data_IF_544515944996
#
_entry.id   IF_544515944996
#
_cell.length_a   1.000
_cell.length_b   1.000
_cell.length_c   1.000
_cell.angle_alpha   90.00
_cell.angle_beta   90.00
_cell.angle_gamma   90.00
#
_symmetry.space_group_name_H-M   'P 1'
#
loop_
_entity.id
_entity.type
_entity.pdbx_description
1 polymer ?
#
# COMPACT_ATOMS: atom_id res chain seq x y z
N UNK A 1 -14.82 -2.40 0.62
CA UNK A 1 -14.16 -2.64 1.94
C UNK A 1 -12.67 -2.46 2.18
N UNK A 2 -12.52 -1.62 3.00
CA UNK A 2 -10.94 -1.63 3.49
C UNK A 2 -11.03 -3.25 4.48
N UNK A 3 -9.44 -4.07 4.37
CA UNK A 3 -9.14 -4.66 5.03
C UNK A 3 -7.34 -3.81 6.08
N UNK A 4 -7.23 -4.08 6.94
CA UNK A 4 -5.85 -3.13 7.49
C UNK A 4 -5.02 -3.91 6.98
N UNK A 5 -5.30 -5.47 7.43
CA UNK A 5 -4.16 -6.79 6.90
C UNK A 5 -4.51 -7.49 6.32
N UNK A 6 -4.23 -8.38 5.41
CA UNK A 6 -4.39 -9.91 4.98
C UNK A 6 -5.34 -10.52 5.98
N UNK A 7 -6.53 -10.72 6.23
CA UNK A 7 -7.08 -12.17 7.43
C UNK A 7 -7.69 -12.76 6.58
N UNK A 8 -7.45 -14.45 6.86
CA UNK A 8 -7.77 -15.21 6.14
C UNK A 8 -9.27 -15.42 5.77
N UNK A 9 -10.12 -15.44 7.44
CA UNK A 9 -11.48 -15.41 7.83
C UNK A 9 -12.13 -14.32 6.53
N UNK A 10 -11.50 -12.90 6.72
CA UNK A 10 -12.51 -11.92 6.36
C UNK A 10 -12.48 -12.09 4.80
N UNK A 11 -10.91 -12.71 3.90
CA UNK A 11 -10.95 -12.81 2.54
C UNK A 11 -11.54 -14.17 2.40
N UNK A 12 -11.82 -15.00 2.78
CA UNK A 12 -12.83 -16.39 2.22
C UNK A 12 -14.08 -15.71 2.79
N UNK A 13 -14.46 -14.94 3.61
CA UNK A 13 -16.07 -14.15 3.37
C UNK A 13 -16.51 -13.37 2.25
N UNK A 14 -15.27 -13.02 1.65
CA UNK A 14 -15.46 -12.12 0.38
C UNK A 14 -14.95 -12.65 -1.11
N UNK A 15 -15.22 -13.54 -0.74
CA UNK A 15 -15.21 -14.94 -2.56
C UNK A 15 -16.63 -15.13 -2.66
N UNK A 16 -16.35 -14.11 -4.16
CA UNK A 16 -17.70 -13.52 -5.00
C UNK A 16 -18.77 -12.74 -4.43
N UNK A 17 -18.34 -12.60 -3.75
CA UNK A 17 -19.01 -11.30 -3.56
C UNK A 17 -19.20 -9.79 -4.25
N UNK A 18 -18.21 -9.71 -5.31
CA UNK A 18 -18.03 -8.64 -5.90
C UNK A 18 -17.47 -7.04 -5.30
N UNK A 19 -17.39 -7.52 -3.92
CA UNK A 19 -17.21 -5.80 -3.25
C UNK A 19 -16.07 -5.70 -3.25
N UNK A 20 -15.35 -4.20 -3.83
CA UNK A 20 -14.44 -3.86 -4.31
C UNK A 20 -13.46 -3.71 -2.86
N UNK A 21 -12.13 -4.07 -2.64
CA UNK A 21 -11.35 -4.93 -1.36
C UNK A 21 -9.83 -3.72 -1.80
N UNK A 22 -9.69 -2.91 -0.86
CA UNK A 22 -8.36 -2.17 -0.45
C UNK A 22 -7.43 -3.21 0.81
N UNK A 23 -6.68 -4.07 0.41
CA UNK A 23 -5.83 -4.75 1.24
C UNK A 23 -4.44 -4.26 1.96
N UNK A 24 -4.73 -3.73 3.10
CA UNK A 24 -3.44 -3.58 3.81
C UNK A 24 -2.53 -4.03 4.04
N UNK A 25 -1.41 -3.70 3.78
CA UNK A 25 0.11 -4.25 4.16
C UNK A 25 0.50 -3.56 5.68
N UNK A 26 0.28 -4.22 6.78
CA UNK A 26 0.82 -3.67 7.97
C UNK A 26 2.18 -3.28 8.37
N UNK A 27 1.88 -2.21 8.95
CA UNK A 27 3.08 -1.22 9.09
C UNK A 27 4.35 -2.30 9.28
N UNK A 28 5.11 -3.31 9.92
CA UNK A 28 6.21 -4.41 10.36
C UNK A 28 6.40 -5.16 9.40
N UNK A 29 5.48 -5.02 8.34
CA UNK A 29 5.97 -5.92 7.24
C UNK A 29 6.75 -5.48 5.95
N UNK A 30 6.94 -3.81 6.10
CA UNK A 30 6.94 -2.47 5.15
C UNK A 30 8.32 -2.88 5.09
N UNK A 31 9.45 -2.83 5.79
CA UNK A 31 10.65 -3.20 5.56
C UNK A 31 11.18 -4.51 5.38
N UNK A 32 10.41 -5.67 5.42
CA UNK A 32 10.99 -7.02 4.87
C UNK A 32 10.34 -6.58 3.31
N UNK A 33 9.36 -6.31 2.84
CA UNK A 33 8.63 -6.32 1.51
C UNK A 33 9.27 -5.05 0.59
N UNK A 34 10.00 -4.04 1.40
CA UNK A 34 10.97 -3.07 0.69
C UNK A 34 12.48 -3.71 0.95
N UNK A 35 13.06 -4.84 1.35
CA UNK A 35 14.16 -5.81 1.32
C UNK A 35 14.31 -6.27 -0.10
N UNK A 36 13.32 -6.64 -0.83
CA UNK A 36 13.71 -7.20 -2.29
C UNK A 36 12.48 -7.89 -2.63
N UNK A 37 12.63 -8.01 -3.99
CA UNK A 37 11.60 -8.12 -5.35
C UNK A 37 11.09 -9.40 -4.69
N UNK A 38 11.90 -10.07 -4.34
CA UNK A 38 11.53 -11.90 -3.85
C UNK A 38 10.52 -12.13 -2.49
N UNK A 39 11.04 -10.86 -1.68
CA UNK A 39 10.46 -10.68 -0.18
C UNK A 39 9.02 -10.24 -0.56
N UNK A 40 9.02 -9.39 -1.55
CA UNK A 40 7.65 -8.49 -1.94
C UNK A 40 6.56 -10.00 -2.74
N UNK A 41 6.95 -10.78 -3.60
CA UNK A 41 6.60 -11.92 -4.17
C UNK A 41 6.19 -13.00 -2.89
N UNK A 42 7.02 -13.16 -2.34
CA UNK A 42 6.47 -14.17 -1.33
C UNK A 42 5.31 -13.59 -0.26
N UNK A 43 5.49 -12.22 -0.04
CA UNK A 43 4.21 -11.62 0.44
C UNK A 43 3.07 -11.70 -0.59
N UNK A 44 3.22 -11.30 -1.60
CA UNK A 44 2.16 -11.21 -2.20
C UNK A 44 1.44 -12.49 -3.12
N UNK A 45 2.18 -13.53 -2.74
CA UNK A 45 1.79 -14.84 -3.02
C UNK A 45 1.29 -16.04 -2.08
N UNK A 46 1.62 -15.01 -0.56
CA UNK A 46 0.72 -15.43 0.59
C UNK A 46 -0.80 -14.96 0.37
N UNK A 47 -0.52 -13.33 0.29
CA UNK A 47 -1.80 -12.54 0.87
C UNK A 47 -2.72 -12.26 0.06
N UNK A 48 -3.14 -11.97 -1.05
CA UNK A 48 -3.07 -12.10 -2.50
C UNK A 48 -3.60 -12.99 -3.70
N UNK A 49 -2.31 -13.63 -3.99
CA UNK A 49 -2.51 -14.58 -5.37
C UNK A 49 -3.45 -15.10 -5.39
N UNK A 50 -3.77 -16.40 -4.23
CA UNK A 50 -5.07 -17.00 -3.45
C UNK A 50 -6.38 -16.56 -3.99
N UNK A 51 -6.29 -15.55 -4.06
CA UNK A 51 -7.54 -15.10 -4.05
C UNK A 51 -7.79 -14.50 -5.22
N UNK A 52 -7.03 -14.00 -6.13
CA UNK A 52 -7.39 -13.42 -7.20
C UNK A 52 -8.48 -13.37 -8.15
N UNK A 53 -8.80 -14.64 -8.15
CA UNK A 53 -9.87 -15.34 -9.37
C UNK A 53 -10.94 -14.63 -8.97
N UNK A 54 -11.54 -14.72 -7.24
CA UNK A 54 -12.33 -14.60 -6.58
C UNK A 54 -12.83 -13.41 -5.71
N UNK A 55 -11.91 -12.81 -6.05
CA UNK A 55 -12.01 -11.39 -5.47
C UNK A 55 -11.58 -9.99 -5.91
N UNK A 56 -12.18 -9.03 -6.08
CA UNK A 56 -12.04 -7.77 -6.52
C UNK A 56 -11.05 -6.93 -5.83
N UNK A 57 -9.69 -6.94 -6.15
CA UNK A 57 -8.82 -6.07 -5.53
C UNK A 57 -8.71 -5.05 -6.30
N UNK A 58 -9.12 -3.70 -5.24
CA UNK A 58 -8.66 -2.24 -6.39
C UNK A 58 -7.46 -1.90 -5.59
N UNK A 59 -7.15 -2.06 -4.45
CA UNK A 59 -6.21 -1.09 -3.68
C UNK A 59 -5.13 -2.13 -3.29
N UNK A 60 -3.88 -2.03 -3.16
CA UNK A 60 -2.55 -2.44 -2.12
C UNK A 60 -2.53 -1.37 -1.50
N UNK A 61 -2.85 -1.06 -0.24
CA UNK A 61 -2.10 0.23 0.65
C UNK A 61 -1.44 -0.19 1.60
N UNK A 62 0.35 -0.41 1.39
CA UNK A 62 1.14 0.05 2.01
C UNK A 62 1.65 0.75 2.97
N UNK A 63 0.73 -0.18 4.05
CA UNK A 63 1.17 1.05 5.70
C UNK A 63 0.07 1.61 5.82
N UNK A 64 -0.43 2.14 7.32
CA UNK A 64 -1.61 2.90 7.37
C UNK A 64 -0.62 3.97 8.50
N UNK A 65 -0.58 5.31 8.47
CA UNK A 65 -0.34 6.65 8.74
C UNK A 65 1.27 6.51 9.28
N UNK A 66 2.06 5.31 8.48
CA UNK A 66 3.03 5.32 9.10
C UNK A 66 4.58 6.22 8.37
N UNK A 67 4.01 7.48 7.97
CA UNK A 67 4.19 8.69 7.55
C UNK A 67 4.09 9.66 8.41
N UNK A 68 5.34 10.32 9.09
CA UNK A 68 6.55 10.57 9.43
C UNK A 68 6.72 9.25 10.34
N UNK A 69 7.86 8.06 10.30
CA UNK A 69 7.78 7.30 11.31
C UNK A 69 9.07 5.97 10.70
N UNK A 70 9.41 5.66 11.59
CA UNK A 70 10.01 4.50 11.96
C UNK A 70 10.01 3.78 10.18
N UNK A 71 8.87 3.76 9.64
CA UNK A 71 8.89 2.71 7.92
C UNK A 71 8.74 3.75 7.08
N UNK A 72 8.63 5.03 7.43
CA UNK A 72 8.75 5.67 6.47
C UNK A 72 9.22 5.46 5.11
N UNK A 73 10.78 5.61 5.58
CA UNK A 73 12.16 5.33 4.48
C UNK A 73 11.56 4.16 3.50
N UNK A 74 11.09 3.13 3.88
CA UNK A 74 10.99 1.87 3.22
C UNK A 74 9.62 1.65 2.46
N UNK A 75 8.19 3.17 2.64
CA UNK A 75 7.18 2.67 1.39
C UNK A 75 7.52 2.93 0.39
N UNK A 76 8.22 3.53 -0.26
CA UNK A 76 8.49 3.91 -1.40
C UNK A 76 9.52 2.76 -2.26
N UNK A 77 10.04 1.94 -1.91
CA UNK A 77 10.76 0.58 -1.80
C UNK A 77 9.59 -0.46 -2.05
N UNK A 78 8.74 -0.65 -1.16
CA UNK A 78 7.82 -1.81 -0.67
C UNK A 78 6.75 -1.57 -1.66
N UNK A 79 6.57 -0.45 -2.51
CA UNK A 79 5.54 -0.11 -2.83
C UNK A 79 5.73 -0.42 -4.53
N UNK A 80 7.10 0.43 -4.91
CA UNK A 80 8.15 -0.01 -5.91
C UNK A 80 7.76 -1.84 -6.74
N UNK A 81 8.32 -2.34 -4.92
CA UNK A 81 8.40 -3.75 -5.76
C UNK A 81 6.90 -4.70 -5.54
N UNK A 82 5.74 -4.17 -5.16
CA UNK A 82 4.32 -4.82 -5.29
C UNK A 82 4.03 -4.38 -6.77
N UNK A 83 4.18 -3.26 -7.01
CA UNK A 83 3.87 -2.66 -8.05
C UNK A 83 4.18 -3.04 -9.45
N UNK A 84 5.91 -3.84 -9.50
CA UNK A 84 6.49 -4.52 -10.20
C UNK A 84 5.58 -6.37 -10.33
N UNK A 85 5.23 -6.26 -9.69
CA UNK A 85 4.25 -7.53 -9.51
C UNK A 85 3.25 -7.27 -10.19
N UNK A 86 2.34 -6.54 -9.97
CA UNK A 86 0.97 -6.00 -10.42
C UNK A 86 1.55 -5.64 -12.21
N UNK A 87 2.22 -5.23 -12.38
CA UNK A 87 3.10 -5.00 -13.54
C UNK A 87 3.15 -6.60 -14.44
N UNK A 88 4.19 -7.33 -14.03
CA UNK A 88 4.06 -8.27 -14.37
C UNK A 88 3.09 -9.50 -14.94
N UNK A 89 2.08 -8.98 -13.62
CA UNK A 89 0.99 -9.81 -13.60
C UNK A 89 -0.20 -9.19 -14.63
N UNK A 90 -0.09 -7.79 -15.16
CA UNK A 90 -1.05 -7.28 -15.75
C UNK A 90 -2.19 -7.29 -15.38
N UNK A 91 -1.69 -7.20 -13.59
CA UNK A 91 -2.81 -6.73 -12.67
C UNK A 91 -2.84 -5.13 -12.53
N UNK A 92 -2.21 -4.29 -13.17
CA UNK A 92 -2.01 -2.76 -12.87
C UNK A 92 -2.95 -2.02 -13.47
N UNK A 93 -3.92 -2.62 -13.99
CA UNK A 93 -4.86 -1.57 -14.51
C UNK A 93 -6.22 -1.77 -14.06
N UNK A 94 -6.10 -3.15 -12.89
CA UNK A 94 -7.08 -3.15 -11.96
C UNK A 94 -7.05 -3.30 -10.27
N UNK A 95 -5.40 -2.88 -10.25
CA UNK A 95 -5.20 -3.18 -9.37
C UNK A 95 -4.15 -2.20 -8.96
N UNK A 96 -4.39 -1.06 -7.96
CA UNK A 96 -3.77 0.22 -7.87
C UNK A 96 -2.70 0.11 -6.67
N UNK A 97 -1.51 0.14 -6.49
CA UNK A 97 -0.50 0.40 -5.11
C UNK A 97 -0.70 1.84 -4.19
N UNK A 98 -0.74 1.74 -3.45
CA UNK A 98 -0.80 3.13 -2.68
C UNK A 98 -0.29 3.44 -1.12
N UNK A 99 -0.64 4.29 -0.41
CA UNK A 99 -0.11 4.12 0.84
C UNK A 99 -1.00 4.83 1.71
N UNK A 100 -1.25 4.65 2.98
CA UNK A 100 -2.44 5.55 3.67
C UNK A 100 -1.79 6.52 4.57
N UNK A 101 -1.97 8.16 4.67
CA UNK A 101 -1.70 8.90 5.33
C UNK A 101 -2.60 9.77 6.12
N UNK A 102 -2.12 10.29 7.20
CA UNK A 102 -2.63 11.47 7.96
C UNK A 102 -2.88 12.29 7.72
N UNK A 103 -3.90 13.41 7.96
CA UNK A 103 -3.53 14.65 7.81
C UNK A 103 -2.31 15.55 8.46
N UNK A 104 -1.39 14.96 8.99
CA UNK A 104 -0.75 15.14 10.64
C UNK A 104 0.84 15.47 9.48
N UNK A 105 0.64 14.32 8.50
CA UNK A 105 1.46 14.62 7.24
C UNK A 105 1.71 16.36 6.82
N UNK A 106 1.08 17.60 6.87
CA UNK A 106 0.56 18.58 6.37
C UNK A 106 1.34 19.78 7.27
N UNK A 107 2.37 19.94 7.05
CA UNK A 107 2.80 21.59 7.61
C UNK A 107 1.97 22.98 7.76
N UNK A 108 1.93 23.45 6.12
CA UNK A 108 1.07 24.16 6.20
C UNK A 108 -0.26 23.98 5.31
N UNK A 109 -1.61 24.15 6.33
CA UNK A 109 -3.00 23.79 6.37
C UNK A 109 -3.98 24.54 5.65
N UNK A 110 -3.58 26.24 5.81
CA UNK A 110 -4.68 27.04 5.89
C UNK A 110 -4.06 28.37 5.27
N UNK A 111 -4.48 28.98 4.32
CA UNK A 111 -5.57 28.62 3.16
C UNK A 111 -5.18 27.03 2.74
N UNK A 112 -6.07 26.37 2.20
CA UNK A 112 -5.83 25.00 1.26
C UNK A 112 -4.70 25.13 0.05
N UNK A 113 -4.89 26.68 -0.88
CA UNK A 113 -4.12 27.00 -1.88
C UNK A 113 -2.61 27.12 -1.54
N UNK A 114 -2.38 27.21 0.14
CA UNK A 114 -0.80 26.87 0.43
C UNK A 114 -0.70 25.57 1.15
N UNK A 115 -1.30 25.05 1.00
CA UNK A 115 -1.16 23.35 2.33
C UNK A 115 -0.24 23.31 1.53
N UNK A 116 0.96 22.40 2.06
CA UNK A 116 2.18 21.75 1.77
C UNK A 116 2.41 20.69 3.24
N UNK A 117 3.28 20.01 2.02
CA UNK A 117 3.74 18.75 3.56
C UNK A 117 4.83 19.25 4.38
N UNK A 118 4.54 18.65 5.75
CA UNK A 118 5.95 19.32 6.63
C UNK A 118 7.14 18.58 6.55
N UNK A 119 8.39 19.34 7.00
CA UNK A 119 9.67 18.78 6.69
C UNK A 119 9.88 17.75 6.93
N UNK A 120 9.24 16.96 7.97
CA UNK A 120 9.39 15.54 8.37
C UNK A 120 8.84 14.30 7.29
N UNK A 121 8.11 14.97 7.02
CA UNK A 121 6.94 13.70 5.49
C UNK A 121 7.53 14.12 4.11
N UNK A 122 8.23 15.20 4.08
CA UNK A 122 8.22 15.73 2.49
C UNK A 122 9.26 14.81 1.44
N UNK A 123 10.34 14.46 1.91
CA UNK A 123 11.34 13.46 1.20
C UNK A 123 10.93 11.92 0.91
N UNK A 124 9.83 11.43 1.71
CA UNK A 124 9.38 10.21 1.96
C UNK A 124 8.23 10.69 0.76
N UNK A 125 7.06 11.32 1.21
CA UNK A 125 6.46 11.65 0.24
C UNK A 125 6.73 11.85 -1.40
N UNK A 126 7.48 12.78 -1.92
CA UNK A 126 8.39 13.21 -2.93
C UNK A 126 9.05 11.84 -3.79
N UNK A 127 9.32 10.94 -2.44
CA UNK A 127 9.26 9.19 -3.54
C UNK A 127 8.51 8.32 -3.98
N UNK A 128 7.15 8.87 -3.26
CA UNK A 128 6.53 8.12 -3.16
C UNK A 128 5.31 8.63 -4.40
N UNK A 129 5.50 10.11 -4.48
CA UNK A 129 4.94 10.52 -5.78
C UNK A 129 5.62 10.16 -6.90
N UNK A 130 6.78 9.88 -6.86
CA UNK A 130 7.48 9.42 -8.24
C UNK A 130 7.24 8.07 -8.64
N UNK A 131 7.14 7.48 -7.84
CA UNK A 131 7.16 6.01 -8.10
C UNK A 131 5.93 5.85 -9.92
#
# INVERSE_FOLDING_TARGET
MRLFDPNPSALQALIGSQIHVSLGVRNQYIPSIALSQDAAKSWFATNLEPYLNDIVFSYITVGNEAIPGDYASNIASAMQNLQNILNAGNLASTTKVTTVVSTGILGTSYPPSSSAFSLEAHDDLIKILGF
#
